data_IF_845249479697
#
_entry.id   IF_845249479697
#
_cell.length_a   1.000
_cell.length_b   1.000
_cell.length_c   1.000
_cell.angle_alpha   90.00
_cell.angle_beta   90.00
_cell.angle_gamma   90.00
#
_symmetry.space_group_name_H-M   'P 1'
#
loop_
_entity.id
_entity.type
_entity.pdbx_description
1 polymer ?
#
# COMPACT_ATOMS: atom_id res chain seq x y z
N UNK A 1 41.99 -21.17 46.40
CA UNK A 1 42.18 -19.98 44.96
C UNK A 1 41.99 -21.09 43.68
N UNK A 2 40.91 -20.68 43.11
CA UNK A 2 40.49 -21.11 41.61
C UNK A 2 40.47 -20.56 41.03
N UNK A 3 40.98 -20.97 39.63
CA UNK A 3 41.14 -19.73 38.76
C UNK A 3 39.89 -19.44 38.10
N UNK A 4 39.48 -18.27 37.93
CA UNK A 4 38.50 -17.56 36.60
C UNK A 4 38.51 -18.49 34.96
N UNK A 5 38.13 -19.13 35.01
CA UNK A 5 37.89 -18.81 32.92
C UNK A 5 38.46 -17.72 32.40
N UNK A 6 39.07 -16.91 31.48
CA UNK A 6 38.55 -16.13 30.87
C UNK A 6 37.85 -16.91 29.77
N UNK A 7 36.30 -16.11 29.58
CA UNK A 7 35.81 -16.12 28.31
C UNK A 7 35.95 -15.15 27.46
N UNK A 8 37.14 -15.63 26.46
CA UNK A 8 37.05 -14.78 25.33
C UNK A 8 35.81 -14.22 24.19
N UNK A 9 35.38 -13.35 24.45
CA UNK A 9 34.34 -12.84 23.60
C UNK A 9 34.80 -13.08 21.94
N UNK A 10 34.45 -13.67 21.42
CA UNK A 10 34.08 -14.38 19.80
C UNK A 10 33.99 -12.96 19.30
N UNK A 11 35.21 -12.56 18.41
CA UNK A 11 35.34 -11.55 17.97
C UNK A 11 34.50 -11.92 16.35
N UNK A 12 33.35 -11.29 16.35
CA UNK A 12 32.58 -11.67 15.05
C UNK A 12 32.94 -11.01 14.04
N UNK A 13 33.60 -10.93 12.95
CA UNK A 13 34.49 -10.44 11.99
C UNK A 13 32.78 -10.05 11.04
N UNK A 14 32.28 -8.73 11.19
CA UNK A 14 31.27 -8.30 10.62
C UNK A 14 31.96 -8.37 9.16
N UNK A 15 31.63 -8.92 8.04
CA UNK A 15 31.86 -8.39 7.14
C UNK A 15 31.13 -6.91 6.68
N UNK A 16 32.17 -6.11 6.02
CA UNK A 16 32.15 -5.08 5.72
C UNK A 16 30.60 -4.89 5.15
N UNK A 17 29.29 -4.81 5.35
CA UNK A 17 28.29 -4.39 4.83
C UNK A 17 28.42 -3.78 3.78
N UNK A 18 27.49 -4.10 2.17
CA UNK A 18 28.71 -3.18 1.00
C UNK A 18 27.47 -1.94 0.98
N UNK A 19 26.19 -2.08 1.90
CA UNK A 19 25.60 -0.68 1.89
C UNK A 19 25.13 0.05 2.98
N UNK A 20 25.26 0.81 3.37
CA UNK A 20 25.62 2.40 5.15
C UNK A 20 23.60 1.57 5.52
N UNK A 21 23.54 1.51 6.65
CA UNK A 21 22.16 1.74 7.19
C UNK A 21 21.69 2.84 6.56
N UNK A 22 21.94 3.91 6.40
CA UNK A 22 21.94 5.12 6.32
C UNK A 22 21.01 5.02 4.55
N UNK A 23 21.75 4.36 3.33
CA UNK A 23 21.30 3.80 2.31
C UNK A 23 19.93 3.13 1.95
N UNK A 24 20.18 1.85 3.45
CA UNK A 24 18.91 1.40 2.92
C UNK A 24 17.77 1.72 4.13
N UNK A 25 18.24 2.52 4.88
CA UNK A 25 16.84 2.81 5.64
C UNK A 25 16.03 4.16 4.65
N UNK A 26 16.95 4.67 3.50
CA UNK A 26 16.52 5.56 2.66
C UNK A 26 15.60 5.18 2.00
N UNK A 27 15.95 3.71 1.45
CA UNK A 27 15.00 2.79 0.48
C UNK A 27 13.77 2.51 1.09
N UNK A 28 14.03 2.46 2.31
CA UNK A 28 12.93 1.94 3.54
C UNK A 28 12.14 2.98 3.43
N UNK A 29 12.23 4.43 3.95
CA UNK A 29 11.27 5.74 3.73
C UNK A 29 10.41 5.71 2.69
N UNK A 30 11.33 5.44 1.25
CA UNK A 30 10.89 6.11 0.29
C UNK A 30 9.70 4.73 0.29
N UNK A 31 9.87 3.70 0.00
CA UNK A 31 8.87 2.72 -0.28
C UNK A 31 8.04 2.42 0.42
N UNK A 32 7.73 2.72 2.01
CA UNK A 32 6.86 2.49 3.00
C UNK A 32 5.93 3.39 3.93
N UNK A 33 6.66 4.80 3.55
CA UNK A 33 6.37 6.29 3.80
C UNK A 33 5.40 6.88 2.31
N UNK A 34 5.82 6.36 1.50
CA UNK A 34 6.07 6.90 0.22
C UNK A 34 6.98 8.49 -0.12
N UNK A 35 6.44 8.81 -1.27
CA UNK A 35 6.48 10.34 -1.91
C UNK A 35 5.93 11.76 -2.01
N UNK A 36 4.92 11.23 -1.70
CA UNK A 36 3.36 12.08 -1.47
C UNK A 36 3.78 13.53 -0.93
N UNK A 37 2.82 14.16 -1.44
CA UNK A 37 2.76 15.47 -0.13
C UNK A 37 2.97 15.27 1.26
N UNK A 38 1.46 14.13 1.75
CA UNK A 38 1.51 13.45 2.81
C UNK A 38 2.87 13.11 3.42
N UNK A 39 3.41 12.27 2.80
CA UNK A 39 4.58 11.64 3.07
C UNK A 39 5.60 12.39 3.61
N UNK A 40 6.16 13.86 2.99
CA UNK A 40 6.75 14.65 3.44
C UNK A 40 7.07 14.89 4.85
N UNK A 41 5.83 15.00 5.44
CA UNK A 41 6.03 15.46 6.75
C UNK A 41 6.18 14.22 8.17
N UNK A 42 6.15 13.13 7.23
CA UNK A 42 6.02 11.58 8.29
C UNK A 42 7.28 11.72 9.04
N UNK A 43 7.25 11.31 10.34
CA UNK A 43 8.61 10.80 10.45
C UNK A 43 8.49 9.72 11.74
N UNK A 44 8.99 8.58 11.37
CA UNK A 44 9.14 7.77 12.43
C UNK A 44 9.88 7.86 13.66
N UNK A 45 9.31 7.61 14.25
CA UNK A 45 10.11 8.15 16.00
C UNK A 45 11.35 7.24 16.37
N UNK A 46 11.34 5.51 15.96
CA UNK A 46 11.91 4.94 16.32
C UNK A 46 12.73 4.10 15.30
N UNK A 47 13.32 4.96 14.47
CA UNK A 47 14.27 4.67 13.32
C UNK A 47 15.29 3.40 13.62
N UNK A 48 15.47 3.73 14.82
CA UNK A 48 16.80 2.65 15.69
C UNK A 48 16.59 1.23 15.70
N UNK A 49 15.42 1.22 15.84
CA UNK A 49 14.55 -0.27 16.26
C UNK A 49 14.88 -0.93 15.21
N UNK A 50 14.92 -0.17 13.75
CA UNK A 50 14.72 -0.72 12.17
C UNK A 50 15.96 -1.42 11.95
N UNK A 51 16.05 -2.88 11.54
CA UNK A 51 17.03 -3.45 10.93
C UNK A 51 17.24 -4.02 9.78
N UNK A 52 18.24 -3.87 8.77
CA UNK A 52 17.91 -4.76 7.69
C UNK A 52 19.17 -5.46 7.11
N UNK A 53 18.40 -6.71 6.41
CA UNK A 53 19.03 -7.14 5.75
C UNK A 53 18.73 -7.28 4.23
N UNK A 54 20.09 -7.93 3.38
CA UNK A 54 20.17 -7.86 1.68
C UNK A 54 20.73 -8.89 1.14
N UNK A 55 19.66 -9.10 0.08
CA UNK A 55 19.88 -10.94 -0.30
C UNK A 55 20.89 -11.00 -1.74
N UNK A 56 22.19 -10.85 -1.34
CA UNK A 56 22.77 -10.06 -2.74
C UNK A 56 22.49 -11.28 -3.57
N UNK A 57 21.62 -12.36 -3.69
CA UNK A 57 21.69 -13.40 -4.31
C UNK A 57 20.37 -13.32 -5.63
N UNK A 58 19.03 -12.62 -4.61
CA UNK A 58 18.25 -12.28 -5.30
C UNK A 58 18.34 -11.12 -5.87
N UNK A 59 19.03 -10.11 -5.21
CA UNK A 59 18.63 -8.74 -5.24
C UNK A 59 17.48 -7.86 -4.18
N UNK A 60 17.40 -8.20 -2.73
CA UNK A 60 15.92 -8.02 -1.94
C UNK A 60 16.83 -7.45 -0.66
N UNK A 61 16.44 -6.04 -0.54
CA UNK A 61 15.99 -5.58 0.20
C UNK A 61 15.16 -6.03 1.74
N UNK A 62 14.99 -6.58 2.91
CA UNK A 62 14.35 -6.66 3.59
C UNK A 62 15.02 -6.34 4.85
N UNK A 63 13.80 -5.36 5.41
CA UNK A 63 13.74 -4.54 6.95
C UNK A 63 12.74 -5.28 7.67
N UNK A 64 12.60 -5.23 9.00
CA UNK A 64 12.41 -5.65 10.03
C UNK A 64 12.40 -4.56 11.26
N UNK A 65 11.67 -5.04 12.16
CA UNK A 65 11.44 -4.02 13.72
C UNK A 65 10.96 -5.16 14.71
N UNK A 66 11.43 -5.61 15.43
CA UNK A 66 10.97 -6.29 16.89
C UNK A 66 9.71 -5.45 17.65
N UNK A 67 9.55 -4.04 17.37
CA UNK A 67 8.47 -3.26 18.07
C UNK A 67 8.02 -2.27 17.19
N UNK A 68 6.75 -2.08 17.40
CA UNK A 68 5.95 -1.35 16.09
C UNK A 68 6.63 -0.13 16.11
N UNK A 69 6.58 0.30 14.89
CA UNK A 69 6.81 2.15 13.86
C UNK A 69 6.28 2.84 14.53
N UNK A 70 6.16 3.57 15.51
CA UNK A 70 5.83 4.90 16.02
C UNK A 70 6.09 6.24 15.03
N UNK A 71 4.49 6.08 14.22
CA UNK A 71 4.34 7.37 13.09
C UNK A 71 3.79 8.36 13.48
N UNK A 72 4.58 9.47 13.07
CA UNK A 72 3.86 10.69 13.20
C UNK A 72 3.34 11.35 11.86
N UNK A 73 2.42 11.75 11.56
CA UNK A 73 1.49 12.28 10.18
C UNK A 73 0.83 13.03 10.37
N UNK A 74 1.48 14.46 10.06
CA UNK A 74 1.04 15.88 10.97
C UNK A 74 -0.50 16.22 9.79
N UNK A 75 0.57 15.90 8.53
CA UNK A 75 -0.58 15.96 7.41
C UNK A 75 -2.01 15.55 7.36
N UNK A 76 -2.13 14.58 8.11
CA UNK A 76 -3.37 13.88 8.09
C UNK A 76 -4.08 13.69 9.35
N UNK A 77 -3.26 14.08 10.23
CA UNK A 77 -3.61 14.44 11.91
C UNK A 77 -4.00 13.67 12.73
N UNK A 78 -2.34 12.10 12.17
CA UNK A 78 -2.77 11.21 12.89
C UNK A 78 -1.45 10.46 13.41
N UNK A 79 -1.61 9.81 14.30
CA UNK A 79 -0.43 9.21 15.18
C UNK A 79 -0.86 7.86 14.51
N UNK A 80 0.05 7.07 13.96
CA UNK A 80 0.10 5.55 13.55
C UNK A 80 1.61 4.37 14.29
N UNK A 81 0.63 4.10 14.55
CA UNK A 81 1.51 2.33 15.56
C UNK A 81 1.50 1.42 14.65
N UNK A 82 2.81 1.03 13.91
CA UNK A 82 2.79 0.11 12.43
C UNK A 82 3.52 -1.23 13.02
N UNK A 83 2.68 -2.40 12.79
CA UNK A 83 3.48 -3.55 13.47
C UNK A 83 3.97 -4.22 12.20
N UNK A 84 4.84 -3.88 11.81
CA UNK A 84 6.00 -4.51 10.27
C UNK A 84 5.72 -5.88 10.25
N UNK A 85 4.59 -6.68 9.62
CA UNK A 85 4.97 -7.84 9.30
C UNK A 85 5.79 -8.64 8.36
N UNK A 86 5.78 -8.10 6.82
CA UNK A 86 6.98 -7.91 5.76
C UNK A 86 7.51 -6.64 5.45
N UNK A 87 8.64 -6.71 4.32
CA UNK A 87 8.85 -5.45 4.01
C UNK A 87 10.07 -5.84 2.83
N UNK A 88 9.92 -5.88 1.71
CA UNK A 88 10.55 -6.16 0.83
C UNK A 88 11.15 -5.20 -0.47
N UNK A 89 12.42 -4.74 -0.78
CA UNK A 89 12.25 -4.01 -2.36
C UNK A 89 13.42 -5.03 -2.84
N UNK A 90 13.24 -4.74 -3.66
CA UNK A 90 13.55 -6.06 -5.04
C UNK A 90 14.76 -4.67 -6.08
N UNK A 91 15.47 -5.07 -6.66
CA UNK A 91 16.50 -4.40 -7.01
C UNK A 91 16.87 -5.17 -8.75
N UNK A 92 16.80 -5.08 -9.69
CA UNK A 92 17.25 -5.21 -11.33
C UNK A 92 18.56 -5.55 -11.10
N UNK A 93 19.68 -5.17 -10.09
CA UNK A 93 20.68 -5.49 -9.98
C UNK A 93 20.87 -5.28 -8.27
N UNK A 94 22.49 -5.57 -7.56
CA UNK A 94 23.24 -5.08 -6.54
C UNK A 94 23.28 -3.91 -6.41
N UNK A 95 22.05 -3.22 -5.88
CA UNK A 95 22.18 -2.21 -5.69
C UNK A 95 21.09 -1.47 -4.36
N UNK A 96 20.91 -0.21 -3.80
CA UNK A 96 20.40 0.74 -2.85
C UNK A 96 19.94 1.73 -3.43
N UNK A 97 19.76 2.08 -4.76
CA UNK A 97 19.12 3.08 -5.65
C UNK A 97 17.66 2.96 -6.08
N UNK A 98 16.99 4.24 -5.69
CA UNK A 98 15.67 3.70 -6.61
C UNK A 98 15.74 3.79 -8.06
N UNK A 99 16.49 4.36 -8.88
CA UNK A 99 16.98 3.94 -10.25
C UNK A 99 16.77 2.44 -10.58
N UNK A 100 17.39 1.44 -9.56
CA UNK A 100 17.67 -0.04 -10.09
C UNK A 100 16.68 -0.58 -9.24
N UNK A 101 15.33 0.14 -8.53
CA UNK A 101 14.16 -0.42 -8.12
C UNK A 101 13.02 -0.94 -8.69
N UNK A 102 13.03 -2.05 -8.73
CA UNK A 102 12.26 -2.70 -9.26
C UNK A 102 10.73 -2.73 -8.96
N UNK A 103 10.24 -3.47 -7.12
CA UNK A 103 9.02 -3.56 -6.73
C UNK A 103 9.31 -3.55 -5.02
N UNK A 104 8.47 -3.04 -4.83
CA UNK A 104 8.43 -2.71 -3.40
C UNK A 104 7.33 -3.63 -2.96
N UNK A 105 7.46 -4.43 -1.39
CA UNK A 105 6.03 -5.17 -1.25
C UNK A 105 5.89 -4.55 0.74
N UNK A 106 5.63 -4.39 2.03
CA UNK A 106 5.30 -4.40 2.71
C UNK A 106 3.30 -4.31 3.41
N UNK A 107 3.41 -5.29 4.36
CA UNK A 107 2.47 -5.65 5.38
C UNK A 107 2.62 -5.56 6.77
N UNK A 108 1.79 -5.47 7.11
CA UNK A 108 1.50 -5.48 8.99
C UNK A 108 0.18 -4.69 9.41
N UNK A 109 0.21 -4.62 10.64
CA UNK A 109 -1.16 -4.36 11.45
C UNK A 109 -0.93 -2.48 11.35
N UNK A 110 -1.88 -1.62 11.49
CA UNK A 110 -2.27 -0.20 11.98
C UNK A 110 -3.08 -0.21 12.82
N UNK A 111 -2.45 0.70 13.94
CA UNK A 111 -3.63 1.52 14.72
C UNK A 111 -3.24 3.27 15.06
N UNK A 112 -4.30 3.65 14.65
CA UNK A 112 -4.31 5.33 14.46
C UNK A 112 -4.69 5.54 15.75
N UNK A 113 -4.16 6.87 16.23
CA UNK A 113 -4.65 7.62 17.28
C UNK A 113 -4.88 8.94 16.98
N UNK A 114 -6.07 9.56 16.28
CA UNK A 114 -6.22 11.05 15.81
C UNK A 114 -5.81 12.15 16.91
N UNK A 115 -5.39 12.74 16.11
CA UNK A 115 -4.58 14.23 17.16
C UNK A 115 -4.97 15.89 16.79
N UNK A 116 -5.09 15.21 15.70
CA UNK A 116 -5.80 16.70 14.94
C UNK A 116 -7.15 16.30 13.83
N UNK A 117 -8.47 16.92 14.12
CA UNK A 117 -9.66 17.46 13.24
C UNK A 117 -9.62 18.37 13.07
N UNK A 118 -8.98 19.11 12.50
CA UNK A 118 -9.53 20.58 12.05
C UNK A 118 -9.72 20.64 10.46
N UNK A 119 -10.59 21.21 10.13
CA UNK A 119 -11.15 21.33 8.64
C UNK A 119 -10.62 21.36 8.02
N UNK A 120 -8.93 22.15 7.90
CA UNK A 120 -7.92 22.13 6.91
C UNK A 120 -7.61 20.31 6.61
N UNK A 121 -7.22 19.63 8.40
CA UNK A 121 -6.84 18.71 8.00
C UNK A 121 -7.96 17.12 7.28
N UNK A 122 -9.26 17.62 7.65
CA UNK A 122 -10.55 17.09 6.92
C UNK A 122 -10.51 17.16 5.84
N UNK A 123 -10.20 18.37 5.30
CA UNK A 123 -9.88 18.70 3.86
C UNK A 123 -8.95 17.52 3.38
N UNK A 124 -7.69 17.09 3.86
CA UNK A 124 -6.51 16.71 3.53
C UNK A 124 -7.06 15.38 3.48
N UNK A 125 -7.86 14.50 4.39
CA UNK A 125 -8.00 13.16 4.58
C UNK A 125 -9.37 13.10 3.53
N UNK A 126 -10.23 13.76 3.09
CA UNK A 126 -10.80 13.84 1.83
C UNK A 126 -10.15 13.42 0.73
N UNK A 127 -8.73 14.20 0.35
CA UNK A 127 -7.89 14.26 -0.42
C UNK A 127 -7.55 12.99 -0.51
N UNK A 128 -7.10 12.40 0.74
CA UNK A 128 -6.20 11.24 0.41
C UNK A 128 -7.13 10.01 0.24
N UNK A 129 -8.31 9.90 0.57
CA UNK A 129 -9.10 9.26 0.52
C UNK A 129 -9.44 9.09 -1.19
N UNK A 130 -10.03 10.26 -2.20
CA UNK A 130 -10.62 10.16 -3.05
C UNK A 130 -9.19 9.95 -4.11
N UNK A 131 -9.75 8.86 -4.52
CA UNK A 131 -9.12 8.36 -5.78
C UNK A 131 -7.90 7.31 -5.09
N UNK A 132 -8.15 7.03 -4.47
CA UNK A 132 -7.07 5.83 -3.54
C UNK A 132 -7.80 4.26 -4.10
N UNK A 133 -6.70 3.45 -3.47
CA UNK A 133 -6.61 1.96 -4.03
C UNK A 133 -8.27 1.62 -3.29
N UNK A 134 -8.63 2.17 -1.58
CA UNK A 134 -9.53 2.10 -0.90
C UNK A 134 -10.78 2.61 -1.91
N UNK A 135 -11.14 3.65 -2.21
CA UNK A 135 -12.07 4.11 -3.12
C UNK A 135 -12.03 3.17 -4.18
N UNK A 136 -11.31 3.02 -5.16
CA UNK A 136 -11.42 2.41 -6.45
C UNK A 136 -12.24 0.64 -5.97
N UNK A 137 -11.69 0.10 -4.74
CA UNK A 137 -12.05 -1.21 -4.57
C UNK A 137 -13.63 -1.00 -3.87
N UNK A 138 -14.05 0.26 -3.30
CA UNK A 138 -15.27 0.53 -2.50
C UNK A 138 -15.96 0.91 -3.66
N UNK A 139 -16.15 1.20 -4.83
CA UNK A 139 -16.63 1.63 -5.83
C UNK A 139 -16.81 0.35 -6.83
N UNK A 140 -15.73 -0.21 -6.71
CA UNK A 140 -15.89 -1.53 -7.31
C UNK A 140 -17.05 -2.29 -6.83
N UNK A 141 -17.02 -2.54 -5.50
CA UNK A 141 -17.75 -3.36 -4.76
C UNK A 141 -19.58 -2.83 -5.34
N UNK A 142 -19.24 -1.65 -4.84
CA UNK A 142 -21.02 -1.04 -5.27
C UNK A 142 -21.07 -0.75 -6.49
N UNK A 143 -20.44 -0.80 -7.63
CA UNK A 143 -20.73 -0.77 -9.06
C UNK A 143 -21.10 0.73 -9.48
N UNK A 144 -20.17 1.38 -8.55
CA UNK A 144 -20.50 2.85 -8.66
C UNK A 144 -19.00 3.47 -9.58
N UNK A 145 -20.09 3.72 -10.91
CA UNK A 145 -18.65 4.21 -11.98
C UNK A 145 -18.93 5.06 -13.17
N UNK A 146 -18.63 5.99 -13.02
CA UNK A 146 -18.67 7.53 -13.69
C UNK A 146 -17.42 8.40 -14.04
N UNK A 147 -17.28 9.14 -14.63
CA UNK A 147 -16.06 10.05 -15.13
C UNK A 147 -15.59 11.32 -13.75
N UNK A 148 -16.11 11.37 -12.80
CA UNK A 148 -15.70 11.73 -11.47
C UNK A 148 -15.23 11.04 -10.80
N UNK A 149 -15.76 9.70 -10.81
CA UNK A 149 -15.05 8.31 -10.00
C UNK A 149 -13.78 7.84 -11.09
N UNK A 150 -13.86 6.28 -10.94
CA UNK A 150 -12.46 5.87 -11.92
C UNK A 150 -13.33 5.15 -13.55
N UNK A 151 -13.16 5.47 -14.51
CA UNK A 151 -12.96 4.74 -15.69
C UNK A 151 -11.89 3.97 -15.88
N UNK A 152 -12.15 2.64 -16.76
CA UNK A 152 -11.40 1.76 -16.44
C UNK A 152 -11.27 1.65 -18.30
N UNK A 153 -10.11 1.58 -18.92
CA UNK A 153 -9.71 1.45 -20.01
C UNK A 153 -8.42 0.71 -20.40
N UNK A 154 -8.70 -0.17 -21.69
CA UNK A 154 -8.08 -1.18 -22.08
C UNK A 154 -7.87 -0.65 -23.90
N UNK A 155 -6.48 -0.65 -24.14
CA UNK A 155 -6.04 -0.12 -25.76
C UNK A 155 -6.72 1.12 -25.88
N UNK A 156 -6.77 1.83 -25.33
CA UNK A 156 -7.37 3.50 -25.57
C UNK A 156 -8.86 3.35 -25.87
N UNK A 157 -9.84 2.53 -25.14
CA UNK A 157 -11.01 2.16 -25.42
C UNK A 157 -11.81 2.15 -23.80
N UNK A 158 -12.47 3.25 -23.58
CA UNK A 158 -13.08 2.85 -22.60
C UNK A 158 -14.36 1.81 -22.15
N UNK A 159 -14.04 0.77 -21.49
CA UNK A 159 -14.94 -0.56 -21.10
C UNK A 159 -16.01 0.19 -20.02
N UNK A 160 -17.05 -0.88 -20.93
CA UNK A 160 -18.21 -0.83 -19.64
C UNK A 160 -17.44 -2.09 -18.27
N UNK A 161 -17.77 -1.58 -17.09
CA UNK A 161 -17.36 -2.27 -16.22
C UNK A 161 -17.43 -3.93 -16.04
N UNK A 162 -19.07 -4.39 -16.48
CA UNK A 162 -19.61 -5.35 -16.24
C UNK A 162 -18.97 -6.48 -17.46
N UNK A 163 -18.07 -6.24 -18.28
CA UNK A 163 -17.25 -6.57 -19.41
C UNK A 163 -15.77 -6.67 -18.22
N UNK A 164 -15.87 -6.46 -17.66
CA UNK A 164 -14.04 -6.50 -16.67
C UNK A 164 -14.24 -7.54 -15.75
N UNK A 165 -15.92 -7.33 -15.10
CA UNK A 165 -16.01 -7.70 -13.14
C UNK A 165 -17.29 -8.28 -13.75
N UNK A 166 -17.83 -9.45 -12.69
CA UNK A 166 -18.39 -9.75 -12.59
C UNK A 166 -18.59 -9.65 -10.58
N UNK A 167 -19.75 -9.12 -9.93
CA UNK A 167 -19.82 -8.49 -9.01
C UNK A 167 -20.90 -9.62 -7.86
N UNK A 168 -20.74 -9.79 -7.12
CA UNK A 168 -21.86 -11.22 -6.60
C UNK A 168 -21.43 -10.19 -4.69
N UNK A 169 -22.31 -10.04 -4.27
CA UNK A 169 -22.43 -9.23 -2.94
C UNK A 169 -23.43 -10.56 -2.06
N UNK A 170 -22.10 -11.06 -0.84
CA UNK A 170 -22.44 -11.60 0.45
C UNK A 170 -22.66 -10.80 1.09
N UNK A 171 -22.88 -11.07 2.32
CA UNK A 171 -23.20 -10.89 3.86
C UNK A 171 -22.49 -9.62 4.38
N UNK A 172 -21.00 -10.60 4.50
CA UNK A 172 -19.91 -9.65 5.24
C UNK A 172 -19.05 -8.98 4.10
N UNK A 173 -18.82 -9.59 2.78
CA UNK A 173 -17.95 -9.39 1.88
C UNK A 173 -18.67 -9.14 0.13
N UNK A 174 -18.17 -8.50 -0.98
CA UNK A 174 -18.16 -8.89 -2.16
C UNK A 174 -17.30 -9.54 -2.58
N UNK A 175 -18.07 -10.62 -3.60
CA UNK A 175 -17.07 -11.49 -4.18
C UNK A 175 -16.76 -10.74 -5.73
N UNK A 176 -15.91 -10.88 -6.19
CA UNK A 176 -15.57 -10.10 -7.66
C UNK A 176 -14.78 -10.80 -8.55
N UNK A 177 -14.99 -11.07 -9.62
CA UNK A 177 -14.60 -12.21 -10.57
C UNK A 177 -13.90 -11.45 -11.33
N UNK A 178 -12.47 -11.19 -11.98
CA UNK A 178 -12.63 -10.53 -12.86
C UNK A 178 -12.54 -11.16 -14.57
N UNK A 179 -13.03 -10.82 -15.03
CA UNK A 179 -13.64 -11.27 -16.58
C UNK A 179 -11.78 -11.35 -17.53
N UNK A 180 -11.43 -12.26 -17.94
CA UNK A 180 -9.95 -12.51 -18.39
C UNK A 180 -10.51 -11.68 -19.57
N UNK A 181 -9.22 -11.20 -20.09
CA UNK A 181 -9.20 -10.82 -21.72
C UNK A 181 -7.86 -12.02 -22.00
N UNK A 182 -7.96 -12.32 -23.27
CA UNK A 182 -7.27 -13.33 -23.64
C UNK A 182 -5.93 -12.73 -24.22
N UNK A 183 -5.10 -12.54 -23.29
CA UNK A 183 -3.40 -12.52 -23.57
C UNK A 183 -2.77 -12.73 -22.37
N UNK A 184 -2.58 -14.14 -21.93
CA UNK A 184 -1.17 -14.53 -21.34
C UNK A 184 -0.33 -14.05 -22.12
N UNK A 185 0.66 -12.97 -22.11
CA UNK A 185 1.82 -12.76 -21.98
C UNK A 185 2.70 -13.62 -21.55
N UNK A 186 3.62 -14.68 -22.23
CA UNK A 186 4.21 -15.54 -21.41
C UNK A 186 5.10 -14.91 -20.35
N UNK A 187 5.55 -15.45 -19.47
CA UNK A 187 5.97 -15.45 -17.93
C UNK A 187 5.26 -14.36 -17.26
N UNK A 188 4.25 -13.80 -17.30
CA UNK A 188 3.69 -13.21 -16.42
C UNK A 188 2.33 -14.29 -16.11
N UNK A 189 1.45 -14.18 -14.59
CA UNK A 189 0.80 -14.44 -14.08
C UNK A 189 -0.67 -14.00 -14.39
N UNK A 190 -0.72 -13.05 -15.33
CA UNK A 190 -1.56 -12.15 -15.65
C UNK A 190 -2.96 -12.68 -15.59
N UNK A 191 -4.28 -12.20 -15.41
CA UNK A 191 -5.60 -12.84 -15.00
C UNK A 191 -6.27 -11.55 -16.44
N UNK A 192 -5.84 -9.96 -16.04
CA UNK A 192 -6.35 -9.20 -17.11
C UNK A 192 -5.44 -8.05 -16.44
N UNK A 193 -5.13 -7.02 -16.87
CA UNK A 193 -4.81 -5.79 -16.55
C UNK A 193 -5.46 -4.46 -17.47
N UNK A 194 -5.39 -3.01 -16.90
CA UNK A 194 -6.47 -1.87 -17.35
C UNK A 194 -5.94 -0.87 -16.48
N UNK A 195 -5.76 0.40 -17.32
CA UNK A 195 -5.82 1.60 -17.17
C UNK A 195 -6.86 2.39 -16.71
N UNK A 196 -6.47 2.58 -15.69
CA UNK A 196 -7.44 3.26 -14.79
C UNK A 196 -7.26 5.55 -14.57
N UNK A 197 -8.58 5.59 -14.92
CA UNK A 197 -8.65 7.57 -15.24
C UNK A 197 -9.38 7.73 -13.55
N UNK A 198 -8.91 8.30 -12.62
CA UNK A 198 -9.64 9.00 -11.87
C UNK A 198 -9.68 10.70 -12.01
N UNK A 199 -10.77 10.98 -11.63
CA UNK A 199 -11.28 12.54 -11.88
C UNK A 199 -10.92 13.28 -13.42
N UNK A 200 -10.40 12.41 -14.71
CA UNK A 200 -10.22 12.92 -15.79
C UNK A 200 -9.06 13.10 -15.89
N UNK A 201 -7.81 12.99 -15.32
CA UNK A 201 -6.56 13.43 -15.26
C UNK A 201 -5.22 12.34 -14.04
N UNK A 202 -5.99 11.79 -13.34
CA UNK A 202 -4.94 10.82 -12.64
C UNK A 202 -5.28 9.65 -13.50
N UNK A 203 -4.01 9.27 -13.88
CA UNK A 203 -3.78 8.34 -14.36
C UNK A 203 -2.82 7.07 -13.71
N UNK A 204 -3.51 5.68 -14.08
CA UNK A 204 -3.02 4.37 -12.81
C UNK A 204 -3.23 3.28 -13.94
N UNK A 205 -2.07 2.21 -13.66
CA UNK A 205 -2.65 0.98 -14.22
C UNK A 205 -3.01 0.16 -12.47
N UNK A 206 -3.68 -0.97 -13.10
CA UNK A 206 -4.33 -2.46 -12.23
C UNK A 206 -3.64 -3.36 -13.30
N UNK A 207 -3.31 -4.17 -12.66
CA UNK A 207 -2.94 -5.56 -12.77
C UNK A 207 -3.32 -7.02 -12.26
N UNK A 208 -4.56 -7.66 -12.47
CA UNK A 208 -4.83 -8.79 -11.58
C UNK A 208 -4.61 -10.17 -11.97
N UNK A 209 -3.78 -10.79 -10.82
CA UNK A 209 -2.83 -11.85 -10.95
C UNK A 209 -3.97 -12.77 -10.35
N UNK A 210 -5.10 -12.42 -10.40
CA UNK A 210 -6.48 -13.36 -9.65
C UNK A 210 -7.64 -13.21 -10.83
N UNK A 211 -7.87 -14.33 -10.84
CA UNK A 211 -9.91 -14.25 -10.94
C UNK A 211 -10.07 -13.90 -9.86
N UNK A 212 -9.99 -14.19 -8.97
CA UNK A 212 -11.68 -14.12 -7.89
C UNK A 212 -10.83 -13.62 -6.44
N UNK A 213 -11.51 -12.56 -6.28
CA UNK A 213 -10.99 -11.71 -4.75
C UNK A 213 -12.49 -11.47 -4.49
N UNK A 214 -12.14 -11.15 -2.51
CA UNK A 214 -13.00 -10.69 -2.12
C UNK A 214 -12.79 -9.10 -1.64
N UNK A 215 -14.20 -8.34 -1.82
CA UNK A 215 -13.89 -6.80 -1.10
C UNK A 215 -14.47 -6.76 0.09
N UNK A 216 -13.71 -6.05 1.55
CA UNK A 216 -14.40 -6.17 2.35
C UNK A 216 -15.51 -5.12 2.40
N UNK A 217 -16.08 -4.97 3.68
CA UNK A 217 -16.43 -3.27 3.80
C UNK A 217 -15.52 -1.81 4.53
N UNK A 218 -14.97 -2.08 4.55
CA UNK A 218 -13.35 -1.01 4.65
C UNK A 218 -12.88 -0.88 3.45
N UNK A 219 -13.09 -1.60 2.22
CA UNK A 219 -12.56 -1.64 1.10
C UNK A 219 -11.13 -2.21 1.06
N UNK A 220 -10.98 -2.94 2.16
CA UNK A 220 -9.63 -3.62 1.84
C UNK A 220 -10.17 -5.20 1.11
N UNK A 221 -9.12 -5.77 0.38
CA UNK A 221 -9.44 -7.08 -0.79
C UNK A 221 -8.38 -8.32 -0.36
N UNK A 222 -8.97 -9.55 -0.35
CA UNK A 222 -8.86 -10.95 0.14
C UNK A 222 -6.99 -11.43 -0.89
N UNK A 223 -6.90 -10.91 -1.83
CA UNK A 223 -5.73 -10.62 -3.22
C UNK A 223 -4.73 -9.56 -3.06
N UNK A 224 -4.71 -9.15 -1.81
CA UNK A 224 -3.48 -7.69 -1.84
C UNK A 224 -2.11 -8.11 -2.41
N UNK A 225 -1.64 -9.11 -2.43
CA UNK A 225 -0.56 -9.59 -3.48
C UNK A 225 -0.26 -9.94 -4.74
N UNK A 226 -2.00 -9.93 -5.25
CA UNK A 226 -2.20 -10.76 -6.79
C UNK A 226 -2.66 -9.50 -7.41
N UNK A 227 -2.88 -7.90 -6.75
CA UNK A 227 -3.61 -7.17 -7.29
C UNK A 227 -2.37 -5.88 -7.37
N UNK A 228 -1.98 -5.63 -8.64
CA UNK A 228 -0.89 -4.93 -8.76
C UNK A 228 -0.77 -3.43 -9.35
N UNK A 229 -0.82 -2.15 -8.61
CA UNK A 229 -1.05 -1.41 -9.18
C UNK A 229 0.24 -0.28 -9.48
N UNK A 230 0.28 0.47 -10.76
CA UNK A 230 1.09 1.66 -11.25
C UNK A 230 1.01 3.17 -11.50
N UNK A 231 1.33 4.00 -12.06
CA UNK A 231 1.07 5.62 -11.47
C UNK A 231 0.64 5.84 -10.71
N UNK A 232 -0.47 6.59 -10.22
CA UNK A 232 -0.64 7.40 -9.52
C UNK A 232 -0.99 6.32 -8.19
N UNK A 233 -1.72 5.40 -8.14
CA UNK A 233 -2.26 4.33 -7.25
C UNK A 233 -1.28 3.90 -6.09
N UNK A 234 -0.32 3.83 -7.09
CA UNK A 234 1.10 2.76 -6.67
C UNK A 234 1.71 4.07 -5.93
N UNK A 235 1.60 5.13 -5.90
CA UNK A 235 2.16 6.37 -4.77
C UNK A 235 1.61 6.29 -3.22
N UNK A 236 0.48 5.86 -3.61
CA UNK A 236 -0.31 5.41 -2.16
C UNK A 236 0.27 4.83 -1.04
N UNK A 237 1.20 5.01 -0.17
CA UNK A 237 2.24 4.23 1.09
C UNK A 237 1.54 4.87 2.13
N UNK A 238 2.47 4.34 3.58
CA UNK A 238 1.59 4.44 4.63
C UNK A 238 1.81 6.65 4.98
N UNK A 239 2.14 7.33 4.54
CA UNK A 239 1.91 8.96 3.85
C UNK A 239 0.77 8.92 3.83
N UNK A 240 -0.12 8.37 2.90
CA UNK A 240 -1.60 8.41 2.66
C UNK A 240 -2.52 7.53 2.92
N UNK A 241 -2.21 6.84 4.34
CA UNK A 241 -3.29 5.88 4.77
C UNK A 241 -4.02 6.16 5.76
N UNK A 242 -5.53 5.76 5.46
CA UNK A 242 -6.87 6.12 6.68
C UNK A 242 -6.86 5.21 7.40
N UNK A 243 -7.26 5.40 9.23
CA UNK A 243 -8.04 4.91 9.35
C UNK A 243 -8.77 3.38 8.20
N UNK A 244 -9.26 2.00 9.08
CA UNK A 244 -10.19 1.18 8.18
C UNK A 244 -11.41 1.71 8.08
N UNK A 245 -11.78 2.33 9.41
CA UNK A 245 -12.90 2.99 9.42
C UNK A 245 -13.23 4.56 9.36
N UNK A 246 -12.39 4.53 8.07
CA UNK A 246 -12.66 6.23 7.32
C UNK A 246 -13.54 5.65 6.99
N UNK A 247 -14.89 6.69 7.03
CA UNK A 247 -16.24 6.91 6.59
C UNK A 247 -15.96 8.23 5.42
N UNK A 248 -15.58 8.65 4.42
CA UNK A 248 -16.51 10.09 3.97
C UNK A 248 -17.77 10.12 3.87
N UNK A 249 -18.43 11.11 4.23
CA UNK A 249 -19.58 10.76 3.89
C UNK A 249 -20.16 12.25 3.76
N UNK A 250 -20.53 12.80 2.01
CA UNK A 250 -20.61 13.82 1.77
C UNK A 250 -21.24 14.77 2.04
N UNK A 251 -21.04 16.07 2.52
CA UNK A 251 -22.17 16.65 3.52
C UNK A 251 -23.42 17.17 2.34
N UNK A 252 -23.50 16.57 1.11
CA UNK A 252 -24.68 16.79 0.49
C UNK A 252 -25.62 15.45 0.21
N UNK A 253 -24.76 14.44 0.75
CA UNK A 253 -25.85 13.03 0.98
C UNK A 253 -26.15 12.41 2.24
N UNK A 254 -26.88 13.15 2.70
CA UNK A 254 -27.94 12.23 3.39
C UNK A 254 -28.96 11.32 2.81
N UNK A 255 -28.25 10.24 2.56
CA UNK A 255 -29.06 8.77 1.99
C UNK A 255 -29.48 8.88 3.03
N UNK A 256 -30.85 8.20 3.12
CA UNK A 256 -31.50 7.84 3.84
C UNK A 256 -31.53 6.07 3.80
N UNK A 257 -30.17 5.94 4.85
CA UNK A 257 -29.84 4.68 4.98
C UNK A 257 -30.40 4.11 6.14
N UNK A 258 -31.80 3.96 6.05
CA UNK A 258 -32.53 3.20 6.86
C UNK A 258 -31.54 1.71 7.89
N UNK A 259 -30.73 1.97 8.37
CA UNK A 259 -30.14 1.03 9.16
C UNK A 259 -31.09 0.54 9.88
N UNK A 260 -31.62 -0.68 10.23
CA UNK A 260 -32.38 -1.21 11.31
C UNK A 260 -31.05 -1.29 13.25
N UNK A 261 -31.65 -1.14 13.64
CA UNK A 261 -31.56 -1.32 15.09
C UNK A 261 -31.18 -2.76 15.60
#
# INVERSE_FOLDING_TARGET
MTPSLNSLKGVVVKRKDQFTRKQKLQIFRDCFLGQTHNSKLLKIQNEDDIYFRYDKVNFVLKAFSDKPLLISNPSLGYKIDYELTNFEATFSKLSVTKEDLVESYYSGLSRFEEIDNSNEILALRKKAYEGSQVHFFLNLANNIWDKEQFLIIHNKNVLDPKNCFKIEREKDFVKVEVLAKEYKKENINEVASYDLIFNKNEHSGIIFETDVFYVYPDGNNSKIENIVFSGKLSEEKVGDMLPLNYVYVPENEIYNTGILK
#
